data_IF_460637239085
#
_entry.id   IF_460637239085
#
_cell.length_a   1.000
_cell.length_b   1.000
_cell.length_c   1.000
_cell.angle_alpha   90.00
_cell.angle_beta   90.00
_cell.angle_gamma   90.00
#
_symmetry.space_group_name_H-M   'P 1'
#
loop_
_entity.id
_entity.type
_entity.pdbx_description
1 polymer ?
#
# COMPACT_ATOMS: atom_id res chain seq x y z
N UNK A 1 63.15 -4.59 19.99
CA UNK A 1 61.92 -4.72 21.14
C UNK A 1 62.23 -6.24 21.80
N UNK A 2 62.31 -6.49 22.90
CA UNK A 2 61.77 -7.62 23.61
C UNK A 2 60.39 -8.39 23.45
N UNK A 3 60.33 -9.20 23.85
CA UNK A 3 58.79 -9.72 23.86
C UNK A 3 58.30 -9.28 25.20
N UNK A 4 58.83 -8.72 26.13
CA UNK A 4 58.04 -8.48 27.44
C UNK A 4 57.44 -6.74 27.10
N UNK A 5 58.40 -5.39 26.35
CA UNK A 5 57.93 -4.30 25.78
C UNK A 5 57.23 -4.58 24.75
N UNK A 6 56.97 -5.64 23.85
CA UNK A 6 55.79 -6.22 23.05
C UNK A 6 54.84 -6.00 23.13
N UNK A 7 54.69 -6.70 24.76
CA UNK A 7 53.24 -7.30 25.65
C UNK A 7 52.63 -5.95 25.72
N UNK A 8 53.47 -5.11 26.71
CA UNK A 8 53.01 -3.83 26.89
C UNK A 8 52.70 -2.78 25.87
N UNK A 9 53.15 -2.77 24.78
CA UNK A 9 53.10 -2.13 23.72
C UNK A 9 51.59 -2.36 23.28
N UNK A 10 51.41 -3.97 23.29
CA UNK A 10 50.09 -4.50 22.42
C UNK A 10 48.91 -3.85 22.87
N UNK A 11 48.82 -3.73 24.49
CA UNK A 11 47.41 -3.01 24.50
C UNK A 11 47.31 -1.48 24.20
N UNK A 12 48.65 -1.07 23.46
CA UNK A 12 48.04 0.62 23.06
C UNK A 12 48.19 0.72 21.61
N UNK A 13 47.94 -0.42 20.92
CA UNK A 13 47.29 -1.15 19.62
C UNK A 13 45.68 0.14 19.38
N UNK A 14 45.83 0.84 18.19
CA UNK A 14 46.74 0.71 17.01
C UNK A 14 47.59 1.79 17.47
N UNK A 15 47.59 2.78 18.52
CA UNK A 15 48.78 3.50 18.09
C UNK A 15 49.89 2.91 18.86
N UNK A 16 50.81 2.49 18.27
CA UNK A 16 52.22 1.78 17.93
C UNK A 16 53.23 2.16 17.14
N UNK A 17 54.49 1.97 17.57
CA UNK A 17 55.77 2.20 16.98
C UNK A 17 56.14 1.16 16.18
N UNK A 18 57.26 1.35 14.93
CA UNK A 18 57.29 0.96 13.54
C UNK A 18 58.03 -0.53 14.30
N UNK A 19 58.78 -0.34 15.52
CA UNK A 19 59.80 -1.38 16.03
C UNK A 19 58.57 -2.41 16.54
N UNK A 20 57.21 -2.43 16.70
CA UNK A 20 56.22 -3.11 17.12
C UNK A 20 56.23 -4.32 15.88
N UNK A 21 55.84 -4.04 14.63
CA UNK A 21 56.02 -4.55 13.71
C UNK A 21 56.66 -5.28 13.14
N UNK A 22 57.93 -4.99 13.29
CA UNK A 22 59.27 -5.17 13.09
C UNK A 22 59.71 -6.34 13.85
N UNK A 23 59.12 -6.26 15.48
CA UNK A 23 59.39 -7.41 16.20
C UNK A 23 57.94 -8.53 15.73
N UNK A 24 56.90 -8.22 15.55
CA UNK A 24 56.13 -8.85 15.10
C UNK A 24 56.27 -10.05 13.68
N UNK A 25 57.18 -9.44 12.98
CA UNK A 25 57.53 -9.85 11.28
C UNK A 25 59.01 -11.18 12.52
N UNK A 26 59.46 -10.55 12.94
CA UNK A 26 60.74 -11.75 13.61
C UNK A 26 60.28 -12.85 14.75
N UNK A 27 59.12 -12.73 15.56
CA UNK A 27 58.87 -13.55 16.45
C UNK A 27 57.60 -14.42 16.25
N UNK A 28 57.48 -15.08 15.99
CA UNK A 28 56.34 -16.40 16.01
C UNK A 28 55.53 -16.45 17.39
N UNK A 29 56.19 -16.32 18.65
CA UNK A 29 55.17 -16.64 19.67
C UNK A 29 54.66 -15.19 20.00
N UNK A 30 55.32 -14.15 20.00
CA UNK A 30 54.15 -12.45 19.31
C UNK A 30 53.47 -12.43 18.98
N UNK A 31 53.60 -12.79 17.35
CA UNK A 31 52.49 -13.08 16.55
C UNK A 31 51.29 -13.46 17.23
N UNK A 32 51.79 -15.09 17.49
CA UNK A 32 50.47 -15.94 18.09
C UNK A 32 49.55 -14.79 19.41
N UNK A 33 50.42 -14.64 19.93
CA UNK A 33 49.90 -13.58 21.30
C UNK A 33 49.20 -12.81 20.59
N UNK A 34 49.63 -11.66 19.68
CA UNK A 34 48.59 -10.58 19.04
C UNK A 34 47.41 -10.82 18.23
N UNK A 35 47.82 -12.33 17.85
CA UNK A 35 46.40 -13.05 16.64
C UNK A 35 45.22 -13.37 17.84
N UNK A 36 45.87 -13.38 18.53
CA UNK A 36 44.65 -14.18 20.27
C UNK A 36 44.54 -12.62 20.25
N UNK A 37 44.74 -11.53 20.85
CA UNK A 37 44.35 -10.78 21.54
C UNK A 37 43.67 -9.44 20.24
N UNK A 38 43.50 -9.89 19.11
CA UNK A 38 42.82 -9.03 18.15
C UNK A 38 41.42 -10.11 17.79
N UNK A 39 41.63 -11.59 18.02
CA UNK A 39 40.66 -12.23 17.96
C UNK A 39 39.62 -11.61 19.30
N UNK A 40 40.22 -12.06 20.35
CA UNK A 40 39.38 -11.14 21.50
C UNK A 40 38.62 -9.73 21.55
N UNK A 41 39.60 -8.83 21.12
CA UNK A 41 39.30 -8.04 20.53
C UNK A 41 38.27 -7.62 19.67
N UNK A 42 38.22 -8.15 19.01
CA UNK A 42 37.20 -8.51 17.47
C UNK A 42 35.71 -8.97 18.63
N UNK A 43 35.80 -9.65 18.86
CA UNK A 43 34.91 -10.61 20.06
C UNK A 43 34.30 -9.60 20.61
N UNK A 44 35.04 -8.99 21.55
CA UNK A 44 34.36 -7.95 22.57
C UNK A 44 33.83 -6.36 21.94
N UNK A 45 34.43 -6.42 20.47
CA UNK A 45 33.63 -5.47 19.74
C UNK A 45 32.25 -5.42 19.14
N UNK A 46 32.25 -6.83 18.79
CA UNK A 46 31.12 -7.02 18.46
C UNK A 46 29.79 -7.26 19.37
N UNK A 47 30.14 -7.75 20.63
CA UNK A 47 29.13 -7.95 21.35
C UNK A 47 28.94 -6.95 22.11
N UNK A 48 29.67 -5.50 22.44
CA UNK A 48 29.64 -4.04 22.51
C UNK A 48 28.33 -3.79 21.61
N UNK A 49 28.93 -3.95 19.91
CA UNK A 49 28.00 -3.50 19.12
C UNK A 49 26.43 -4.28 18.73
N UNK A 50 26.51 -5.47 19.17
CA UNK A 50 24.80 -6.15 19.66
C UNK A 50 24.22 -5.57 20.57
N UNK A 51 24.93 -5.01 21.89
CA UNK A 51 24.16 -4.65 22.80
C UNK A 51 23.44 -3.52 22.63
N UNK A 52 24.50 -2.64 21.78
CA UNK A 52 24.12 -1.07 21.14
C UNK A 52 23.00 -1.12 20.23
N UNK A 53 23.07 -1.97 19.11
CA UNK A 53 21.61 -2.02 18.65
C UNK A 53 20.81 -2.88 19.10
N UNK A 54 20.81 -3.63 20.39
CA UNK A 54 19.62 -3.69 20.68
C UNK A 54 18.87 -3.37 21.66
N UNK A 55 19.31 -2.38 22.32
CA UNK A 55 18.80 -1.12 23.18
C UNK A 55 18.04 -0.39 21.83
N UNK A 56 18.93 -0.04 20.89
CA UNK A 56 18.13 1.08 19.70
C UNK A 56 16.78 0.13 19.66
N UNK A 57 17.01 -1.30 19.21
CA UNK A 57 15.91 -1.95 18.93
C UNK A 57 14.45 -2.16 19.86
N UNK A 58 15.02 -2.22 20.93
CA UNK A 58 13.89 -2.29 21.95
C UNK A 58 13.43 -1.07 21.96
N UNK A 59 14.36 0.23 22.03
CA UNK A 59 13.54 1.68 21.71
C UNK A 59 12.73 1.67 20.71
N UNK A 60 12.96 1.40 19.06
CA UNK A 60 12.00 1.36 18.55
C UNK A 60 11.24 0.77 18.11
N UNK A 61 11.25 -0.72 18.62
CA UNK A 61 10.27 -1.73 18.36
C UNK A 61 9.22 -1.82 18.85
N UNK A 62 8.93 -0.76 20.26
CA UNK A 62 7.66 -0.28 20.98
C UNK A 62 7.04 0.62 20.20
N UNK A 63 7.71 1.41 19.40
CA UNK A 63 6.85 2.49 18.43
C UNK A 63 6.19 2.17 17.56
N UNK A 64 6.62 1.29 17.07
CA UNK A 64 6.39 0.34 15.57
C UNK A 64 5.34 -0.57 15.83
N UNK A 65 5.62 -1.25 17.19
CA UNK A 65 4.05 -1.90 17.84
C UNK A 65 3.02 -1.34 18.24
N UNK A 66 3.59 -0.02 18.92
CA UNK A 66 2.13 0.64 19.84
C UNK A 66 1.22 1.12 17.40
N UNK A 67 2.36 1.82 16.81
CA UNK A 67 1.64 2.35 15.52
C UNK A 67 0.73 1.13 14.78
N UNK A 68 1.28 -0.17 14.89
CA UNK A 68 0.62 -1.64 14.49
C UNK A 68 -0.56 -1.66 14.85
N UNK A 69 -0.28 -1.72 16.43
CA UNK A 69 -1.88 -1.87 16.68
C UNK A 69 -3.09 -1.04 16.79
N UNK A 70 -2.34 0.32 16.73
CA UNK A 70 -3.22 1.19 16.79
C UNK A 70 -3.58 1.21 14.79
N UNK A 71 -3.15 0.81 14.00
CA UNK A 71 -3.70 0.47 12.37
C UNK A 71 -4.25 -0.09 12.40
N UNK A 72 -4.07 -1.20 13.31
CA UNK A 72 -5.09 -2.76 13.40
C UNK A 72 -6.38 -2.87 14.00
N UNK A 73 -6.22 -1.94 14.95
CA UNK A 73 -7.57 -0.87 15.85
C UNK A 73 -8.71 -0.38 14.32
N UNK A 74 -8.24 0.56 13.83
CA UNK A 74 -8.33 1.36 12.72
C UNK A 74 -9.11 0.57 11.58
N UNK A 75 -8.07 -0.38 11.29
CA UNK A 75 -8.56 -1.22 10.19
C UNK A 75 -10.18 -2.36 10.58
N UNK A 76 -10.09 -2.70 12.15
CA UNK A 76 -11.09 -3.28 12.52
C UNK A 76 -12.50 -2.46 12.60
N UNK A 77 -12.36 -1.25 12.95
CA UNK A 77 -13.59 -0.45 13.46
C UNK A 77 -13.80 0.24 11.63
N UNK A 78 -13.23 0.21 10.83
CA UNK A 78 -13.59 0.40 9.38
C UNK A 78 -14.40 -0.67 8.67
N UNK A 79 -13.90 -2.47 9.11
CA UNK A 79 -14.61 -3.41 8.63
C UNK A 79 -16.15 -2.94 9.13
N UNK A 80 -15.86 -3.04 10.57
CA UNK A 80 -17.10 -3.00 11.36
C UNK A 80 -18.53 -1.83 10.76
N UNK A 81 -17.44 -0.72 10.46
CA UNK A 81 -18.64 0.03 9.55
C UNK A 81 -19.38 -0.26 8.60
N UNK A 82 -17.91 -0.84 7.74
CA UNK A 82 -18.31 -0.92 6.06
C UNK A 82 -19.53 -2.45 6.25
N UNK A 83 -19.58 -2.95 7.06
CA UNK A 83 -20.66 -4.47 7.31
C UNK A 83 -21.84 -3.41 8.08
N UNK A 84 -21.88 -2.68 8.94
CA UNK A 84 -23.00 -2.00 9.40
C UNK A 84 -23.69 -0.90 7.62
N UNK A 85 -22.77 -0.27 7.18
CA UNK A 85 -23.42 0.15 6.02
C UNK A 85 -24.10 -0.37 5.01
N UNK A 86 -23.59 -2.21 4.98
CA UNK A 86 -23.62 -2.99 4.16
C UNK A 86 -25.33 -3.54 4.42
N UNK A 87 -25.56 -3.75 5.64
CA UNK A 87 -26.85 -4.04 6.53
C UNK A 87 -27.36 -2.77 6.38
N UNK A 88 -27.21 -1.54 6.22
CA UNK A 88 -28.23 -0.47 5.74
C UNK A 88 -29.10 -0.81 4.31
N UNK A 89 -27.68 -0.88 3.85
CA UNK A 89 -28.37 -0.89 2.26
C UNK A 89 -29.10 -2.49 1.62
N UNK A 90 -29.03 -3.55 2.47
CA UNK A 90 -30.06 -4.56 2.35
C UNK A 90 -31.08 -4.08 2.60
N UNK A 91 -31.25 -3.94 4.20
CA UNK A 91 -32.96 -3.49 4.85
C UNK A 91 -33.44 -2.34 3.64
N UNK A 92 -32.54 -1.24 3.42
CA UNK A 92 -33.44 -0.45 2.32
C UNK A 92 -33.58 -1.28 0.53
N UNK A 93 -32.82 -2.25 0.22
CA UNK A 93 -33.08 -2.84 -0.61
C UNK A 93 -34.51 -3.83 -0.50
N UNK A 94 -34.37 -4.75 0.79
CA UNK A 94 -35.99 -4.99 1.25
C UNK A 94 -37.06 -3.97 1.02
N UNK A 95 -37.07 -3.03 1.60
CA UNK A 95 -37.92 -1.63 1.69
C UNK A 95 -37.95 -1.56 -0.04
N UNK A 96 -37.46 -1.41 -0.55
CA UNK A 96 -37.80 -0.62 -2.18
C UNK A 96 -38.61 -2.30 -2.40
N UNK A 97 -38.15 -3.42 -2.61
CA UNK A 97 -38.59 -4.46 -3.22
C UNK A 97 -40.05 -5.27 -2.87
N UNK A 98 -40.13 -4.93 -1.70
CA UNK A 98 -41.13 -4.80 -0.96
C UNK A 98 -42.57 -3.74 -1.23
N UNK A 99 -42.40 -2.51 -1.52
CA UNK A 99 -42.96 -1.57 -2.01
C UNK A 99 -43.15 -1.61 -3.86
N UNK A 100 -42.26 -2.03 -4.54
CA UNK A 100 -42.17 -2.33 -5.80
C UNK A 100 -43.43 -3.52 -5.60
N UNK A 101 -42.84 -4.38 -5.44
CA UNK A 101 -44.27 -5.75 -5.01
C UNK A 101 -45.81 -5.56 -5.19
N UNK A 102 -45.33 -4.95 -3.47
CA UNK A 102 -47.12 -4.05 -2.82
C UNK A 102 -47.71 -2.86 -3.96
N UNK A 103 -46.75 -2.63 -4.49
CA UNK A 103 -47.77 -1.78 -5.73
C UNK A 103 -47.91 -2.55 -7.52
N UNK A 104 -47.01 -3.73 -7.59
CA UNK A 104 -47.30 -4.56 -8.31
C UNK A 104 -48.67 -5.60 -7.73
N UNK A 105 -48.84 -5.55 -6.79
CA UNK A 105 -50.11 -6.97 -6.43
C UNK A 105 -51.08 -5.83 -6.76
N UNK A 106 -51.34 -4.83 -6.11
CA UNK A 106 -52.38 -4.08 -6.10
C UNK A 106 -53.10 -3.48 -7.51
N UNK A 107 -52.53 -3.35 -8.61
CA UNK A 107 -53.01 -2.61 -9.86
C UNK A 107 -52.27 -3.48 -10.86
N UNK A 108 -52.52 -4.35 -11.32
CA UNK A 108 -51.88 -4.93 -12.72
C UNK A 108 -52.33 -3.33 -13.97
N UNK A 109 -53.45 -3.02 -14.21
CA UNK A 109 -53.17 -2.13 -14.72
C UNK A 109 -52.43 -1.21 -14.95
N UNK A 110 -52.42 -0.61 -13.25
CA UNK A 110 -51.78 0.77 -13.43
C UNK A 110 -50.19 0.27 -13.98
N UNK A 111 -49.36 -1.02 -13.83
CA UNK A 111 -48.32 -1.64 -14.54
C UNK A 111 -48.35 -1.21 -15.88
N UNK A 112 -49.07 -1.78 -16.57
CA UNK A 112 -49.33 -2.18 -17.99
C UNK A 112 -49.52 -0.61 -18.77
N UNK A 113 -50.35 0.31 -17.73
CA UNK A 113 -50.19 1.80 -18.16
C UNK A 113 -49.01 2.34 -18.36
N UNK A 114 -48.02 2.63 -17.35
CA UNK A 114 -46.67 2.84 -17.18
C UNK A 114 -46.14 1.61 -18.55
N UNK A 115 -46.09 0.67 -18.45
CA UNK A 115 -45.00 0.22 -19.82
C UNK A 115 -45.85 0.63 -21.02
N UNK A 116 -46.76 0.78 -21.32
CA UNK A 116 -47.32 1.40 -22.10
C UNK A 116 -46.92 2.69 -22.76
N UNK A 117 -47.05 3.34 -21.39
CA UNK A 117 -46.50 5.20 -21.24
C UNK A 117 -44.69 4.88 -21.80
N UNK A 118 -44.02 4.11 -21.20
CA UNK A 118 -42.61 3.99 -21.80
C UNK A 118 -42.24 3.78 -23.21
N UNK A 119 -43.32 2.59 -23.75
CA UNK A 119 -42.93 2.41 -25.42
C UNK A 119 -43.28 3.34 -26.20
N UNK A 120 -44.89 4.27 -25.47
CA UNK A 120 -45.21 5.45 -26.47
C UNK A 120 -43.62 6.75 -26.22
N UNK A 121 -43.70 6.49 -25.55
CA UNK A 121 -41.87 7.53 -25.30
C UNK A 121 -41.03 7.35 -26.01
N UNK A 122 -40.72 5.79 -26.09
CA UNK A 122 -39.62 5.15 -26.94
C UNK A 122 -40.06 5.19 -28.29
N UNK A 123 -41.16 4.94 -28.99
CA UNK A 123 -42.01 5.52 -30.22
C UNK A 123 -41.95 6.44 -30.51
N UNK A 124 -42.17 7.60 -29.59
CA UNK A 124 -42.21 8.93 -30.41
C UNK A 124 -40.69 10.07 -30.66
N UNK A 125 -39.71 9.90 -29.14
CA UNK A 125 -38.38 9.70 -29.46
C UNK A 125 -37.48 8.96 -31.02
N UNK A 126 -38.55 7.98 -31.28
CA UNK A 126 -37.39 7.07 -33.01
C UNK A 126 -38.41 8.08 -33.81
N UNK A 127 -39.66 8.71 -33.65
CA UNK A 127 -40.21 9.44 -34.93
C UNK A 127 -39.92 10.68 -34.49
N UNK A 128 -39.16 11.75 -33.65
CA UNK A 128 -38.66 12.47 -33.51
C UNK A 128 -37.49 12.18 -34.33
N UNK A 129 -36.91 11.43 -34.29
CA UNK A 129 -35.42 10.92 -34.97
C UNK A 129 -35.70 11.30 -36.00
N UNK A 130 -36.50 10.24 -36.89
CA UNK A 130 -36.70 10.01 -37.91
C UNK A 130 -37.08 11.44 -38.65
N UNK A 131 -37.65 12.41 -37.92
CA UNK A 131 -38.45 13.68 -38.72
C UNK A 131 -36.95 14.53 -38.72
N UNK A 132 -36.57 14.52 -37.85
CA UNK A 132 -35.13 15.46 -37.76
C UNK A 132 -34.00 14.82 -39.01
N UNK A 133 -33.66 13.71 -38.99
CA UNK A 133 -33.27 12.83 -40.28
C UNK A 133 -33.76 13.23 -41.40
N UNK A 134 -35.09 13.44 -41.96
CA UNK A 134 -35.68 13.61 -42.96
C UNK A 134 -35.83 15.18 -43.36
N UNK A 135 -35.60 15.77 -42.25
CA UNK A 135 -35.23 17.40 -42.16
C UNK A 135 -33.87 17.87 -43.09
N UNK A 136 -32.51 16.96 -41.75
CA UNK A 136 -31.37 16.83 -42.31
C UNK A 136 -31.04 16.66 -43.98
N UNK A 137 -32.02 15.42 -44.61
CA UNK A 137 -32.13 14.69 -45.50
C UNK A 137 -32.56 16.02 -46.83
N UNK A 138 -33.56 16.52 -46.63
CA UNK A 138 -34.24 17.54 -47.39
C UNK A 138 -33.07 19.17 -47.84
N UNK A 139 -32.77 19.56 -46.17
CA UNK A 139 -31.68 20.27 -46.55
C UNK A 139 -30.72 19.70 -47.58
N UNK A 140 -29.62 19.00 -47.08
CA UNK A 140 -28.08 18.32 -47.95
C UNK A 140 -29.11 18.18 -49.33
N UNK A 141 -30.51 17.63 -49.81
CA UNK A 141 -30.44 17.80 -51.12
C UNK A 141 -30.82 19.02 -51.98
N UNK A 142 -31.68 19.68 -51.21
CA UNK A 142 -31.05 21.15 -51.66
C UNK A 142 -29.86 22.02 -51.82
N UNK A 143 -29.33 22.04 -50.48
CA UNK A 143 -27.69 21.97 -50.49
C UNK A 143 -26.99 21.86 -51.70
N UNK A 144 -26.65 20.39 -51.79
CA UNK A 144 -26.22 19.78 -53.02
C UNK A 144 -26.72 19.95 -54.61
N UNK A 145 -27.86 20.75 -54.15
CA UNK A 145 -28.53 21.32 -55.68
C UNK A 145 -28.26 22.22 -56.45
N UNK A 146 -27.67 22.90 -55.03
CA UNK A 146 -27.20 24.59 -55.53
C UNK A 146 -25.76 24.56 -55.50
N UNK A 147 -25.13 23.47 -55.07
CA UNK A 147 -23.92 23.58 -55.59
C UNK A 147 -23.25 23.78 -56.63
N UNK A 148 -24.52 22.67 -57.75
CA UNK A 148 -23.99 22.33 -59.21
C UNK A 148 -24.55 23.22 -60.05
N UNK A 149 -25.27 24.47 -59.29
CA UNK A 149 -25.20 25.51 -60.14
C UNK A 149 -24.33 26.66 -60.34
#
# INVERSE_FOLDING_TARGET
MNCEEFREKMFLYPDVDGDFFLHLQSCEECKKEFDKFLQVEKIISEKVYEAGIREEWERVSLDILKRLRLEAIKRKILIIFLIFLELIFFFLFIFVIYRFLKVFSFNFSFIYLIFKGLLVLISQMNFYLFLLTLILFIFYTEFKKRSFR
#
